data_IF_653468573780
#
_entry.id   IF_653468573780
#
_cell.length_a   1.000
_cell.length_b   1.000
_cell.length_c   1.000
_cell.angle_alpha   90.00
_cell.angle_beta   90.00
_cell.angle_gamma   90.00
#
_symmetry.space_group_name_H-M   'P 1'
#
loop_
_entity.id
_entity.type
_entity.pdbx_description
1 polymer ?
#
# COMPACT_ATOMS: atom_id res chain seq x y z
N UNK A 1 41.42 61.22 -32.72
CA UNK A 1 41.93 59.85 -32.45
C UNK A 1 41.20 58.67 -31.58
N UNK A 2 41.05 57.63 -31.97
CA UNK A 2 39.34 57.29 -31.10
C UNK A 2 39.76 55.74 -30.42
N UNK A 3 38.87 55.52 -30.04
CA UNK A 3 38.92 53.89 -29.06
C UNK A 3 39.64 53.94 -27.81
N UNK A 4 39.33 53.08 -26.58
CA UNK A 4 38.37 51.82 -26.77
C UNK A 4 37.19 51.81 -25.53
N UNK A 5 36.53 51.39 -26.39
CA UNK A 5 35.45 50.28 -25.93
C UNK A 5 35.67 49.74 -23.95
N UNK A 6 34.56 49.32 -23.34
CA UNK A 6 34.47 49.57 -21.59
C UNK A 6 34.06 47.47 -21.60
N UNK A 7 34.61 46.98 -20.81
CA UNK A 7 33.68 45.56 -20.49
C UNK A 7 32.66 45.05 -20.28
N UNK A 8 31.66 44.53 -21.02
CA UNK A 8 30.63 43.84 -20.47
C UNK A 8 30.78 42.81 -19.57
N UNK A 9 30.33 43.18 -18.44
CA UNK A 9 29.43 42.08 -17.20
C UNK A 9 29.60 40.69 -17.42
N UNK A 10 29.91 39.42 -17.46
CA UNK A 10 29.06 38.31 -17.27
C UNK A 10 28.07 38.59 -16.48
N UNK A 11 26.97 37.90 -16.44
CA UNK A 11 26.42 37.59 -15.63
C UNK A 11 26.36 35.71 -15.16
N UNK A 12 26.92 36.13 -14.07
CA UNK A 12 26.94 34.25 -13.68
C UNK A 12 25.88 33.67 -13.00
N UNK A 13 25.00 32.48 -13.92
CA UNK A 13 24.18 32.17 -13.66
C UNK A 13 24.61 30.55 -12.82
N UNK A 14 24.75 30.79 -11.89
CA UNK A 14 25.09 29.59 -10.69
C UNK A 14 24.25 28.40 -11.20
N UNK A 15 24.67 27.58 -11.28
CA UNK A 15 24.16 26.08 -12.00
C UNK A 15 23.68 25.04 -10.82
N UNK A 16 23.79 26.16 -9.83
CA UNK A 16 23.52 24.78 -8.37
C UNK A 16 22.42 25.36 -7.99
N UNK A 17 21.49 26.21 -8.29
CA UNK A 17 19.88 26.32 -8.23
C UNK A 17 19.07 25.17 -9.28
N UNK A 18 19.05 24.72 -10.08
CA UNK A 18 18.75 23.64 -10.46
C UNK A 18 18.57 21.99 -10.65
N UNK A 19 19.66 22.28 -9.13
CA UNK A 19 19.66 20.57 -8.32
C UNK A 19 18.95 20.29 -7.26
N UNK A 20 18.17 21.86 -6.98
CA UNK A 20 17.28 21.80 -6.18
C UNK A 20 15.91 21.37 -6.11
N UNK A 21 15.45 21.21 -7.36
CA UNK A 21 13.85 21.07 -8.25
C UNK A 21 14.04 19.43 -8.40
N UNK A 22 13.90 18.98 -7.88
CA UNK A 22 13.02 17.20 -7.99
C UNK A 22 14.12 16.12 -8.79
N UNK A 23 14.65 15.19 -8.31
CA UNK A 23 15.26 14.23 -8.86
C UNK A 23 14.21 13.68 -10.08
N UNK A 24 13.19 13.60 -9.66
CA UNK A 24 11.97 13.40 -10.67
C UNK A 24 11.81 13.74 -11.82
N UNK A 25 12.40 15.40 -12.36
CA UNK A 25 12.73 16.69 -13.32
C UNK A 25 13.46 15.72 -14.14
N UNK A 26 14.42 15.64 -13.91
CA UNK A 26 15.69 14.89 -14.52
C UNK A 26 15.44 13.53 -15.10
N UNK A 27 14.88 12.70 -14.41
CA UNK A 27 14.49 11.40 -14.68
C UNK A 27 13.29 11.27 -15.87
N UNK A 28 12.45 12.39 -15.94
CA UNK A 28 11.25 12.70 -16.61
C UNK A 28 12.33 13.56 -17.82
N UNK A 29 12.92 14.07 -17.70
CA UNK A 29 13.93 14.93 -19.41
C UNK A 29 14.67 13.46 -19.83
N UNK A 30 14.91 12.84 -19.01
CA UNK A 30 16.12 11.27 -19.83
C UNK A 30 15.09 10.43 -20.58
N UNK A 31 13.86 10.47 -19.70
CA UNK A 31 12.70 9.43 -20.22
C UNK A 31 12.06 10.19 -21.75
N UNK A 32 11.63 11.28 -21.50
CA UNK A 32 11.32 12.22 -22.98
C UNK A 32 12.39 12.08 -24.17
N UNK A 33 13.71 12.52 -23.50
CA UNK A 33 14.54 11.88 -24.61
C UNK A 33 14.77 10.91 -25.35
N UNK A 34 14.65 9.67 -24.25
CA UNK A 34 14.62 8.37 -24.68
C UNK A 34 13.67 7.96 -25.45
N UNK A 35 12.56 8.29 -25.38
CA UNK A 35 10.60 8.68 -26.36
C UNK A 35 10.72 8.83 -27.51
N UNK A 36 11.67 10.17 -27.79
CA UNK A 36 12.29 11.24 -29.03
C UNK A 36 13.33 10.11 -29.70
N UNK A 37 14.28 9.82 -28.95
CA UNK A 37 15.44 8.72 -29.70
C UNK A 37 14.42 7.32 -30.37
N UNK A 38 13.82 6.69 -29.62
CA UNK A 38 13.25 5.49 -30.19
C UNK A 38 12.23 6.15 -31.39
N UNK A 39 11.46 7.03 -31.23
CA UNK A 39 10.33 7.59 -32.14
C UNK A 39 11.40 7.58 -33.40
N UNK A 40 12.85 8.55 -33.60
CA UNK A 40 13.71 8.58 -34.89
C UNK A 40 14.39 7.46 -34.88
N UNK A 41 14.61 6.05 -34.16
CA UNK A 41 14.91 5.23 -34.61
C UNK A 41 13.47 4.37 -35.44
N UNK A 42 12.71 4.30 -35.05
CA UNK A 42 11.27 3.84 -35.45
C UNK A 42 10.82 4.38 -37.04
N UNK A 43 11.28 5.33 -37.39
CA UNK A 43 10.65 5.94 -38.99
C UNK A 43 11.67 5.75 -39.67
N UNK A 44 13.22 4.82 -39.21
CA UNK A 44 14.46 4.66 -40.44
C UNK A 44 14.06 3.15 -40.97
N UNK A 45 12.77 2.53 -40.31
CA UNK A 45 12.63 0.95 -40.34
C UNK A 45 11.12 0.76 -41.39
N UNK A 46 11.22 1.50 -42.44
CA UNK A 46 10.06 1.49 -43.26
C UNK A 46 10.39 0.47 -44.72
N UNK A 47 10.76 -0.62 -45.11
CA UNK A 47 10.37 -1.33 -45.62
C UNK A 47 10.89 -2.96 -45.50
N UNK A 48 10.31 -3.96 -45.77
CA UNK A 48 10.61 -5.27 -46.14
C UNK A 48 10.00 -6.05 -45.13
N UNK A 49 9.28 -7.50 -45.69
CA UNK A 49 8.32 -8.54 -44.93
C UNK A 49 8.95 -9.96 -44.86
N UNK A 50 8.69 -10.86 -44.55
CA UNK A 50 8.95 -11.29 -43.44
C UNK A 50 9.77 -13.05 -43.78
N UNK A 51 10.49 -13.61 -42.90
CA UNK A 51 10.60 -14.94 -42.25
C UNK A 51 11.66 -15.14 -41.16
N UNK A 52 11.56 -15.83 -40.50
CA UNK A 52 12.39 -16.55 -39.31
C UNK A 52 13.65 -15.79 -39.19
N UNK A 53 13.68 -14.90 -37.85
CA UNK A 53 14.19 -14.81 -36.91
C UNK A 53 13.51 -15.28 -35.35
N UNK A 54 14.70 -15.71 -34.78
CA UNK A 54 14.21 -16.04 -33.70
C UNK A 54 13.32 -14.64 -32.55
N UNK A 55 12.17 -15.30 -32.67
CA UNK A 55 11.43 -14.95 -31.16
C UNK A 55 12.03 -13.63 -30.54
N UNK A 56 12.78 -12.12 -30.58
CA UNK A 56 13.05 -11.59 -29.97
C UNK A 56 11.88 -10.94 -28.87
N UNK A 57 11.90 -11.89 -28.29
CA UNK A 57 11.09 -11.34 -26.93
C UNK A 57 11.34 -9.61 -26.64
N UNK A 58 10.66 -8.17 -27.13
CA UNK A 58 11.23 -7.36 -26.97
C UNK A 58 11.84 -7.00 -25.32
N UNK A 59 13.64 -6.98 -25.62
CA UNK A 59 14.26 -7.20 -23.85
C UNK A 59 13.43 -6.71 -22.92
N UNK A 60 13.24 -7.00 -22.17
CA UNK A 60 12.22 -6.54 -20.82
C UNK A 60 12.54 -4.85 -20.48
N UNK A 61 12.21 -4.25 -21.10
CA UNK A 61 12.33 -3.22 -21.36
C UNK A 61 12.89 -1.77 -20.02
N UNK A 62 13.91 -1.61 -19.81
CA UNK A 62 14.08 -1.06 -18.43
C UNK A 62 13.12 0.14 -18.51
N UNK A 63 12.86 0.92 -19.23
CA UNK A 63 11.48 1.73 -19.69
C UNK A 63 10.00 1.73 -19.33
N UNK A 64 9.51 0.14 -19.03
CA UNK A 64 8.07 -0.26 -19.27
C UNK A 64 8.53 -0.89 -17.59
N UNK A 65 9.73 -1.27 -17.07
CA UNK A 65 9.94 -1.61 -15.68
C UNK A 65 10.05 -0.33 -14.84
N UNK A 66 10.17 0.67 -15.49
CA UNK A 66 10.69 1.92 -14.52
C UNK A 66 8.91 2.84 -14.18
N UNK A 67 8.15 2.42 -15.25
CA UNK A 67 6.54 3.07 -15.62
C UNK A 67 5.84 1.88 -14.67
N UNK A 68 5.95 0.64 -14.41
CA UNK A 68 5.74 -0.10 -13.47
C UNK A 68 5.93 0.38 -11.73
N UNK A 69 7.26 0.76 -11.99
CA UNK A 69 8.18 1.30 -10.62
C UNK A 69 7.15 2.51 -10.17
N UNK A 70 7.40 3.13 -11.22
CA UNK A 70 6.49 4.49 -10.56
C UNK A 70 5.50 4.33 -10.17
N UNK A 71 4.34 3.84 -10.65
CA UNK A 71 3.09 3.45 -10.34
C UNK A 71 3.07 2.77 -9.32
N UNK A 72 3.92 2.06 -9.05
CA UNK A 72 4.49 1.20 -7.94
C UNK A 72 4.62 2.35 -6.66
N UNK A 73 5.15 2.97 -7.08
CA UNK A 73 6.17 3.68 -6.19
C UNK A 73 5.07 5.04 -5.38
N UNK A 74 4.31 5.18 -6.45
CA UNK A 74 2.81 6.43 -6.42
C UNK A 74 1.96 5.92 -5.35
N UNK A 75 1.39 4.65 -5.62
CA UNK A 75 0.86 3.98 -4.87
C UNK A 75 1.46 3.37 -3.40
N UNK A 76 2.33 3.56 -3.56
CA UNK A 76 3.30 2.77 -1.78
C UNK A 76 3.59 4.33 -1.27
N UNK A 77 3.33 5.84 -2.00
CA UNK A 77 3.52 6.97 -0.97
C UNK A 77 3.13 6.98 0.25
N UNK A 78 1.65 6.88 -0.31
CA UNK A 78 0.67 7.29 1.14
C UNK A 78 1.18 6.49 2.65
N UNK A 79 1.86 5.24 2.55
CA UNK A 79 1.89 4.64 3.46
C UNK A 79 3.50 5.11 4.23
N UNK A 80 4.06 5.35 3.53
CA UNK A 80 5.74 5.78 4.29
C UNK A 80 5.53 6.97 4.61
N UNK A 81 4.26 8.31 4.22
CA UNK A 81 4.13 9.34 5.13
C UNK A 81 2.87 8.71 6.61
N UNK A 82 2.52 7.76 6.35
CA UNK A 82 1.56 7.49 7.60
C UNK A 82 2.71 7.00 8.76
N UNK A 83 3.78 6.22 8.10
CA UNK A 83 4.72 5.64 8.60
C UNK A 83 5.84 6.68 9.56
N UNK A 84 6.21 7.83 8.82
CA UNK A 84 6.59 9.04 9.37
C UNK A 84 5.87 9.86 9.97
N UNK A 85 4.52 10.03 10.19
CA UNK A 85 3.42 10.31 11.06
C UNK A 85 3.48 9.94 11.98
N UNK A 86 3.36 8.11 12.24
CA UNK A 86 3.27 7.43 13.51
C UNK A 86 4.70 7.67 13.90
N UNK A 87 5.99 7.51 13.51
CA UNK A 87 7.20 7.78 14.27
C UNK A 87 7.42 9.23 14.92
N UNK A 88 6.60 10.30 14.15
CA UNK A 88 6.78 11.79 14.51
C UNK A 88 5.77 11.77 16.05
N UNK A 89 4.44 10.63 16.04
CA UNK A 89 4.12 11.24 17.27
C UNK A 89 4.56 10.09 18.35
N UNK A 90 4.77 8.94 17.87
CA UNK A 90 5.37 8.47 18.77
C UNK A 90 7.02 8.81 19.76
N UNK A 91 7.57 9.59 18.56
CA UNK A 91 9.05 10.26 19.06
C UNK A 91 8.85 11.25 19.68
N UNK A 92 7.54 11.70 20.04
CA UNK A 92 7.47 13.14 20.74
C UNK A 92 7.81 14.64 19.64
N UNK A 93 8.29 14.28 18.20
CA UNK A 93 8.57 15.79 17.75
C UNK A 93 7.64 16.78 17.52
N UNK A 94 6.32 16.57 17.29
CA UNK A 94 5.46 17.53 17.31
C UNK A 94 4.37 17.58 19.11
N UNK A 95 5.06 17.98 19.86
CA UNK A 95 3.95 17.67 21.52
C UNK A 95 2.72 17.92 21.51
N UNK A 96 2.35 18.74 20.52
CA UNK A 96 1.11 19.44 20.84
C UNK A 96 0.03 18.68 19.97
N UNK A 97 0.78 17.70 18.59
CA UNK A 97 0.23 16.94 17.92
C UNK A 97 -0.20 15.64 18.71
N UNK A 98 1.24 15.08 19.08
CA UNK A 98 1.24 13.81 19.79
C UNK A 98 0.30 13.58 21.33
N UNK A 99 0.39 15.05 21.86
CA UNK A 99 -0.70 15.21 22.87
C UNK A 99 -2.33 15.31 22.79
N UNK A 100 -3.10 15.75 21.61
CA UNK A 100 -4.09 15.93 21.22
C UNK A 100 -4.34 14.32 20.77
N UNK A 101 -3.58 13.47 20.26
CA UNK A 101 -3.64 12.15 19.37
C UNK A 101 -3.64 11.01 21.31
N UNK A 102 -2.89 11.41 21.68
CA UNK A 102 -2.74 10.92 23.23
C UNK A 102 -4.06 10.80 24.34
N UNK A 103 -4.89 12.27 24.12
CA UNK A 103 -6.15 12.78 24.80
C UNK A 103 -6.97 12.02 23.63
N UNK A 104 -6.91 11.95 22.58
CA UNK A 104 -8.02 11.37 21.94
C UNK A 104 -8.21 9.82 21.75
N UNK A 105 -7.19 9.12 21.93
CA UNK A 105 -6.88 7.26 22.70
C UNK A 105 -7.08 7.56 24.23
N UNK A 106 -7.13 8.16 25.12
CA UNK A 106 -7.58 7.77 26.16
C UNK A 106 -8.96 7.71 26.46
N UNK A 107 -9.58 8.91 25.56
CA UNK A 107 -11.44 9.17 25.60
C UNK A 107 -11.63 7.77 24.67
N UNK A 108 -11.14 7.66 23.07
CA UNK A 108 -11.52 6.10 22.63
C UNK A 108 -11.46 4.78 23.84
N UNK A 109 -10.18 4.69 24.78
CA UNK A 109 -10.39 3.40 25.65
C UNK A 109 -11.18 3.32 26.40
N UNK A 110 -11.39 4.72 27.10
CA UNK A 110 -12.49 4.77 28.13
C UNK A 110 -13.85 4.09 27.53
N UNK A 111 -13.89 3.71 26.49
CA UNK A 111 -15.36 3.39 25.62
C UNK A 111 -14.75 2.14 24.69
N UNK A 112 -14.33 0.88 25.19
CA UNK A 112 -14.06 -0.32 24.07
C UNK A 112 -15.06 -0.40 22.79
N UNK A 113 -16.56 -0.16 22.82
CA UNK A 113 -17.23 -0.53 22.11
C UNK A 113 -16.65 -0.09 20.81
N UNK A 114 -16.12 1.25 21.01
CA UNK A 114 -15.76 2.27 19.74
C UNK A 114 -14.57 1.41 19.06
N UNK A 115 -13.49 0.39 19.78
CA UNK A 115 -12.81 0.13 18.96
C UNK A 115 -13.11 -0.97 18.39
N UNK A 116 -14.10 -1.78 18.87
CA UNK A 116 -14.55 -2.91 18.47
C UNK A 116 -15.41 -2.37 17.15
N UNK A 117 -15.97 -1.21 17.04
CA UNK A 117 -16.98 -0.62 16.23
C UNK A 117 -15.86 0.04 14.35
N UNK A 118 -14.80 -0.28 14.89
CA UNK A 118 -13.52 0.69 14.04
C UNK A 118 -13.65 -0.48 12.88
N UNK A 119 -13.48 -1.56 12.81
CA UNK A 119 -13.11 -2.45 11.88
C UNK A 119 -14.69 -2.78 10.82
N UNK A 120 -15.73 -2.65 12.05
CA UNK A 120 -17.02 -3.48 11.13
C UNK A 120 -17.26 -1.33 10.05
N UNK A 121 -17.35 -0.25 10.98
CA UNK A 121 -16.83 0.81 9.90
C UNK A 121 -15.33 1.17 8.33
N UNK A 122 -15.17 0.48 8.85
CA UNK A 122 -13.47 0.16 7.49
C UNK A 122 -13.61 -0.94 6.79
N UNK A 123 -14.71 -1.90 6.75
CA UNK A 123 -15.43 -3.21 6.23
C UNK A 123 -16.05 -2.41 5.37
N UNK A 124 -17.75 -1.59 5.93
CA UNK A 124 -18.70 -1.12 5.51
C UNK A 124 -17.89 0.36 4.29
N UNK A 125 -16.59 1.20 4.92
CA UNK A 125 -15.74 1.87 3.59
C UNK A 125 -15.48 1.04 2.90
N UNK A 126 -14.56 0.06 2.96
CA UNK A 126 -14.56 -0.56 1.73
C UNK A 126 -14.95 -1.09 0.76
N UNK A 127 -16.20 -1.90 1.60
CA UNK A 127 -17.32 -2.06 0.72
C UNK A 127 -17.78 -1.03 -0.22
N UNK A 128 -17.98 0.08 0.44
CA UNK A 128 -18.25 1.24 -0.51
C UNK A 128 -17.83 1.92 -1.75
N UNK A 129 -16.15 1.76 -1.08
CA UNK A 129 -15.21 2.53 -2.05
C UNK A 129 -15.07 1.14 -2.91
N UNK A 130 -15.29 0.02 -3.04
CA UNK A 130 -15.05 -1.07 -4.06
C UNK A 130 -16.38 -1.06 -4.77
N UNK A 131 -17.61 -1.14 -4.20
CA UNK A 131 -19.10 -1.21 -4.96
C UNK A 131 -19.08 -0.26 -5.60
N UNK A 132 -18.56 1.50 -5.67
CA UNK A 132 -18.44 2.57 -6.57
C UNK A 132 -17.08 1.89 -7.62
N UNK A 133 -16.16 1.55 -7.25
CA UNK A 133 -15.00 1.22 -8.20
C UNK A 133 -15.73 0.16 -9.12
N UNK A 134 -16.56 -1.17 -8.80
CA UNK A 134 -16.85 -2.23 -9.60
C UNK A 134 -18.24 -1.59 -10.38
N UNK A 135 -19.29 -0.72 -10.08
CA UNK A 135 -20.17 0.05 -11.11
C UNK A 135 -19.79 1.53 -10.78
N UNK A 136 -18.97 2.01 -11.79
CA UNK A 136 -19.08 3.34 -12.42
C UNK A 136 -19.90 4.15 -13.20
N UNK A 137 -20.88 3.18 -13.77
CA UNK A 137 -22.45 3.39 -14.35
C UNK A 137 -23.36 2.15 -14.12
N UNK A 138 -24.41 3.11 -13.56
CA UNK A 138 -25.59 1.38 -13.27
C UNK A 138 -25.86 0.76 -14.37
N UNK A 139 -25.41 -0.70 -14.64
CA UNK A 139 -25.56 -1.76 -15.70
C UNK A 139 -27.06 -1.82 -15.45
N UNK A 140 -27.92 -1.68 -16.39
CA UNK A 140 -29.19 -1.72 -16.29
C UNK A 140 -29.85 -2.42 -17.38
N UNK A 141 -29.21 -2.85 -18.38
CA UNK A 141 -30.01 -3.24 -19.65
C UNK A 141 -29.12 -4.32 -20.73
N UNK A 142 -28.82 -5.20 -19.78
CA UNK A 142 -28.20 -6.37 -20.55
C UNK A 142 -28.26 -7.73 -19.73
N UNK A 143 -29.94 -8.12 -20.11
CA UNK A 143 -29.90 -9.62 -19.67
C UNK A 143 -30.66 -10.25 -21.69
N UNK A 144 -29.55 -11.16 -22.42
CA UNK A 144 -29.34 -11.56 -23.30
C UNK A 144 -29.48 -12.72 -23.01
N UNK A 145 -30.10 -13.52 -22.99
CA UNK A 145 -29.47 -15.63 -22.82
C UNK A 145 -29.52 -16.24 -24.27
N UNK A 146 -28.98 -17.10 -23.83
CA UNK A 146 -28.83 -18.09 -24.71
C UNK A 146 -28.11 -19.60 -23.98
N UNK A 147 -28.74 -21.13 -23.87
CA UNK A 147 -28.67 -21.96 -23.17
C UNK A 147 -28.71 -23.41 -23.81
N UNK A 148 -27.46 -23.65 -24.56
CA UNK A 148 -27.23 -25.28 -24.53
C UNK A 148 -25.81 -26.07 -24.91
N UNK A 149 -25.36 -26.74 -24.52
CA UNK A 149 -24.90 -28.11 -24.91
C UNK A 149 -24.61 -29.17 -23.83
N UNK A 150 -25.53 -29.87 -24.21
CA UNK A 150 -24.58 -31.36 -23.85
C UNK A 150 -24.15 -32.00 -22.88
N UNK A 151 -24.40 -33.30 -22.34
CA UNK A 151 -23.08 -34.10 -21.55
C UNK A 151 -23.29 -35.68 -21.90
N UNK A 152 -22.41 -36.18 -22.29
CA UNK A 152 -22.07 -37.80 -21.39
C UNK A 152 -21.17 -38.50 -22.59
N UNK A 153 -20.18 -39.48 -21.14
CA UNK A 153 -19.66 -40.69 -21.52
C UNK A 153 -17.90 -40.73 -21.33
N UNK A 154 -17.51 -40.92 -20.58
CA UNK A 154 -16.72 -41.38 -20.03
C UNK A 154 -15.37 -42.34 -20.79
N UNK A 155 -14.24 -42.23 -20.03
CA UNK A 155 -13.85 -42.80 -18.75
C UNK A 155 -12.06 -42.07 -18.60
N UNK A 156 -12.10 -42.54 -17.45
CA UNK A 156 -10.15 -42.40 -16.83
C UNK A 156 -9.83 -40.44 -16.95
N UNK A 157 -9.09 -40.21 -15.78
CA UNK A 157 -9.13 -38.62 -15.51
C UNK A 157 -7.74 -38.27 -16.23
N UNK A 158 -8.33 -37.88 -18.03
CA UNK A 158 -7.53 -36.47 -18.24
C UNK A 158 -7.88 -35.75 -17.49
N UNK A 159 -6.35 -35.09 -16.79
CA UNK A 159 -6.35 -33.97 -16.24
C UNK A 159 -6.38 -32.43 -17.84
N UNK A 160 -7.52 -32.46 -18.00
CA UNK A 160 -8.03 -31.02 -19.06
C UNK A 160 -9.52 -31.23 -19.40
N UNK A 161 -10.58 -32.60 -19.64
CA UNK A 161 -11.27 -32.69 -19.68
C UNK A 161 -13.20 -31.64 -18.83
N UNK A 162 -13.85 -30.54 -19.32
CA UNK A 162 -14.39 -29.90 -18.94
C UNK A 162 -15.11 -31.04 -17.31
N UNK A 163 -15.37 -32.17 -17.13
CA UNK A 163 -15.88 -32.61 -15.88
C UNK A 163 -14.97 -32.76 -14.78
N UNK A 164 -13.55 -32.73 -15.02
CA UNK A 164 -12.10 -32.86 -13.86
C UNK A 164 -12.70 -31.24 -13.81
N UNK A 165 -12.56 -30.57 -13.95
CA UNK A 165 -12.27 -29.52 -13.60
C UNK A 165 -13.47 -29.09 -12.89
N UNK A 166 -14.86 -29.45 -13.01
CA UNK A 166 -16.23 -29.09 -12.31
C UNK A 166 -16.00 -29.93 -10.76
N UNK A 167 -15.46 -30.89 -11.13
CA UNK A 167 -15.12 -31.72 -9.65
C UNK A 167 -13.90 -31.11 -9.06
N UNK A 168 -12.93 -30.38 -9.72
CA UNK A 168 -11.61 -29.60 -8.57
C UNK A 168 -12.38 -28.04 -8.36
N UNK A 169 -13.54 -28.03 -9.02
CA UNK A 169 -13.95 -26.82 -8.27
C UNK A 169 -14.94 -27.03 -7.22
N UNK A 170 -15.99 -27.75 -7.23
CA UNK A 170 -16.84 -28.98 -6.72
C UNK A 170 -15.36 -29.40 -4.78
N UNK A 171 -13.95 -29.36 -5.14
CA UNK A 171 -13.39 -30.02 -4.27
C UNK A 171 -13.05 -28.85 -3.72
N UNK A 172 -12.09 -27.49 -4.22
CA UNK A 172 -11.99 -26.30 -3.75
C UNK A 172 -13.42 -25.62 -2.81
N UNK A 173 -14.77 -25.63 -3.52
CA UNK A 173 -15.49 -25.08 -2.80
C UNK A 173 -15.70 -26.17 -1.36
N UNK A 174 -15.66 -27.30 -1.72
CA UNK A 174 -15.75 -27.73 -0.14
C UNK A 174 -14.98 -27.92 0.52
N UNK A 175 -13.21 -27.52 0.75
CA UNK A 175 -12.41 -27.21 1.70
C UNK A 175 -11.89 -25.88 1.91
N UNK A 176 -12.65 -24.67 0.44
CA UNK A 176 -12.56 -23.40 1.48
C UNK A 176 -13.98 -23.56 2.24
N UNK A 177 -14.97 -24.11 1.91
CA UNK A 177 -16.13 -24.18 3.22
C UNK A 177 -15.81 -24.78 4.52
N UNK A 178 -15.10 -25.92 4.60
CA UNK A 178 -14.22 -26.61 5.81
C UNK A 178 -13.56 -25.19 6.45
N UNK A 179 -12.81 -24.47 5.59
CA UNK A 179 -11.68 -23.91 6.11
C UNK A 179 -12.59 -22.62 6.71
N UNK A 180 -13.34 -22.05 5.49
CA UNK A 180 -14.31 -21.09 6.27
C UNK A 180 -15.17 -21.36 7.62
N UNK A 181 -15.43 -22.44 7.75
CA UNK A 181 -16.16 -23.04 9.00
C UNK A 181 -15.45 -22.98 10.25
N UNK A 182 -13.94 -23.83 10.06
CA UNK A 182 -12.98 -23.70 11.06
C UNK A 182 -12.15 -22.22 11.49
N UNK A 183 -12.34 -21.43 10.37
CA UNK A 183 -12.50 -19.86 10.68
C UNK A 183 -13.43 -19.68 11.57
N UNK A 184 -14.69 -19.34 11.70
CA UNK A 184 -15.91 -19.36 12.28
C UNK A 184 -16.00 -20.31 13.72
N UNK A 185 -15.98 -21.17 13.80
CA UNK A 185 -15.36 -22.00 15.06
C UNK A 185 -14.76 -21.46 15.91
N UNK A 186 -13.49 -21.04 15.54
CA UNK A 186 -12.27 -20.06 15.77
C UNK A 186 -12.85 -18.90 16.41
N UNK A 187 -13.41 -18.44 15.59
CA UNK A 187 -13.62 -16.95 15.61
C UNK A 187 -14.76 -16.99 17.03
N UNK A 188 -15.67 -18.18 17.09
CA UNK A 188 -17.06 -17.95 18.03
C UNK A 188 -16.11 -18.36 19.50
N UNK A 189 -15.21 -19.31 19.41
CA UNK A 189 -14.79 -19.97 20.47
C UNK A 189 -13.55 -18.84 21.31
N UNK A 190 -12.84 -17.95 20.26
CA UNK A 190 -12.49 -16.91 20.77
C UNK A 190 -13.01 -15.85 21.07
N UNK A 191 -14.86 -15.65 20.39
CA UNK A 191 -15.67 -14.55 21.11
C UNK A 191 -16.38 -14.87 22.82
N UNK A 192 -16.69 -16.19 23.01
CA UNK A 192 -17.01 -17.07 23.80
C UNK A 192 -15.94 -16.73 25.10
N UNK A 193 -14.67 -17.12 24.66
CA UNK A 193 -13.60 -16.85 25.58
C UNK A 193 -13.30 -15.19 26.14
N UNK A 194 -13.80 -14.50 25.22
CA UNK A 194 -13.44 -13.10 25.43
C UNK A 194 -14.40 -12.55 26.00
N UNK A 195 -15.67 -13.33 26.28
CA UNK A 195 -17.05 -12.68 26.41
C UNK A 195 -16.82 -13.87 28.26
N UNK A 196 -16.41 -14.20 28.55
CA UNK A 196 -15.75 -14.73 29.51
C UNK A 196 -14.70 -14.22 30.62
N UNK A 197 -13.80 -13.31 29.68
CA UNK A 197 -12.48 -12.74 30.20
C UNK A 197 -12.78 -11.33 30.18
N UNK A 198 -13.78 -11.10 29.82
CA UNK A 198 -14.30 -9.85 29.20
C UNK A 198 -14.69 -9.58 30.59
N UNK A 199 -15.30 -9.75 31.41
CA UNK A 199 -15.63 -8.90 32.88
C UNK A 199 -14.66 -8.98 33.86
N UNK A 200 -13.78 -10.11 33.66
CA UNK A 200 -13.13 -10.24 34.96
C UNK A 200 -11.40 -9.34 34.21
N UNK A 201 -11.22 -8.85 33.02
CA UNK A 201 -10.26 -8.10 33.37
C UNK A 201 -11.28 -6.40 33.06
N UNK A 202 -10.32 -5.42 33.55
CA UNK A 202 -10.68 -4.11 33.15
C UNK A 202 -10.10 -3.30 31.94
N UNK A 203 -10.84 -4.17 30.78
CA UNK A 203 -10.42 -3.40 29.22
C UNK A 203 -9.96 -1.85 29.36
N UNK A 204 -10.86 -1.01 30.03
CA UNK A 204 -11.34 0.29 29.99
C UNK A 204 -9.43 0.50 30.84
N UNK A 205 -9.18 0.04 31.66
CA UNK A 205 -7.92 0.54 32.26
C UNK A 205 -6.91 -0.10 31.41
N UNK A 206 -6.91 -1.61 30.86
CA UNK A 206 -5.58 -2.27 29.90
C UNK A 206 -5.34 -1.19 28.82
N UNK A 207 -6.57 -0.97 28.01
CA UNK A 207 -6.31 0.01 26.93
C UNK A 207 -5.69 1.34 27.13
N UNK A 208 -6.50 2.03 28.19
CA UNK A 208 -5.93 3.37 28.80
C UNK A 208 -4.59 3.29 29.33
N UNK A 209 -4.38 2.35 30.34
CA UNK A 209 -2.72 2.63 31.02
C UNK A 209 -2.17 2.05 29.87
N UNK A 210 -2.26 1.20 28.91
CA UNK A 210 -1.46 -0.09 28.08
C UNK A 210 -1.05 1.06 27.13
N UNK A 211 -2.06 2.07 26.34
CA UNK A 211 -1.65 2.65 25.40
C UNK A 211 -0.97 4.37 25.85
N UNK A 212 -1.65 4.90 27.03
CA UNK A 212 -0.58 6.14 27.64
C UNK A 212 0.56 5.48 27.96
N UNK A 213 0.76 4.10 28.78
CA UNK A 213 2.35 4.31 28.81
C UNK A 213 3.22 4.22 27.53
N UNK A 214 2.74 3.98 25.92
CA UNK A 214 3.47 4.33 25.04
C UNK A 214 4.24 5.51 25.01
N UNK A 215 2.74 6.29 25.19
CA UNK A 215 3.64 7.95 24.91
C UNK A 215 4.15 8.50 26.21
N UNK A 216 3.69 7.74 27.59
CA UNK A 216 4.87 8.40 28.56
C UNK A 216 5.84 8.23 28.96
N UNK A 217 6.43 6.83 28.48
CA UNK A 217 7.67 5.84 27.95
C UNK A 217 8.57 6.74 27.34
N UNK A 218 7.63 7.63 26.07
CA UNK A 218 8.69 7.83 24.72
C UNK A 218 8.75 9.23 24.62
N UNK A 219 8.34 9.99 25.98
CA UNK A 219 8.04 11.48 26.17
C UNK A 219 9.63 11.96 27.13
N UNK A 220 10.46 12.94 25.86
CA UNK A 220 11.63 13.55 26.40
C UNK A 220 11.75 13.89 27.84
N UNK A 221 11.13 13.71 28.71
CA UNK A 221 11.07 14.31 29.68
C UNK A 221 11.53 12.60 30.61
N UNK A 222 10.79 11.43 30.33
CA UNK A 222 11.06 10.44 30.55
C UNK A 222 12.65 10.02 30.44
N UNK A 223 12.84 10.06 28.99
CA UNK A 223 13.88 9.70 28.40
C UNK A 223 15.32 10.36 28.89
N UNK A 224 15.20 11.56 29.19
CA UNK A 224 16.41 12.77 29.85
C UNK A 224 16.25 11.34 31.09
N UNK A 225 15.20 11.11 31.96
CA UNK A 225 15.36 10.36 33.41
C UNK A 225 16.43 9.31 33.31
N UNK A 226 15.43 8.61 32.18
CA UNK A 226 16.16 7.26 31.96
C UNK A 226 17.75 6.99 31.31
N UNK A 227 17.65 7.99 30.72
CA UNK A 227 19.32 8.40 30.28
C UNK A 227 19.87 8.36 31.45
N UNK A 228 19.57 9.58 32.32
CA UNK A 228 20.45 10.02 33.52
C UNK A 228 20.85 8.50 34.31
N UNK A 229 19.67 7.55 34.37
CA UNK A 229 19.84 6.95 35.61
C UNK A 229 20.68 5.44 34.81
N UNK A 230 20.75 5.53 33.49
CA UNK A 230 21.81 5.01 33.03
C UNK A 230 23.01 5.31 33.10
N UNK A 231 23.47 6.59 33.03
CA UNK A 231 24.79 7.03 33.11
C UNK A 231 25.79 7.28 34.55
N UNK A 232 24.29 6.76 35.63
CA UNK A 232 25.14 6.63 36.98
C UNK A 232 26.06 5.13 37.42
N UNK A 233 27.16 5.31 37.65
CA UNK A 233 27.96 3.93 37.81
C UNK A 233 27.58 3.00 38.53
N UNK A 234 26.76 2.12 38.72
CA UNK A 234 27.01 1.10 40.02
C UNK A 234 27.63 1.18 40.26
N UNK A 235 28.07 2.15 41.49
CA UNK A 235 29.28 1.73 42.54
C UNK A 235 28.30 1.23 43.70
N UNK A 236 28.07 0.09 43.78
CA UNK A 236 27.98 -0.69 45.39
C UNK A 236 28.92 -2.20 45.21
#
# INVERSE_FOLDING_TARGET
MPEPSSPRKPTDSSPNKLLRNSPVDLLGGILVNSIISTKLISDSQTKQSPKNAMREKPALSVPLTTLNFKNFVSKCGPIFVAQEAVDEIIGWQNSSKTMACACMWAWLSLNPVYLILLPNFALIWILLATHSQRYPHGMGDDLGADPTSGKHVSDEPVEGSPEYALLAQEKNYVSNLVTALNILYAAVISTIGLALIGPLIPWRLVLLIGGEAVFVLNHPWVQARLAQLKSVPSSV
#
